data_IF_635597743752
#
_entry.id   IF_635597743752
#
_cell.length_a   1.000
_cell.length_b   1.000
_cell.length_c   1.000
_cell.angle_alpha   90.00
_cell.angle_beta   90.00
_cell.angle_gamma   90.00
#
_symmetry.space_group_name_H-M   'P 1'
#
loop_
_entity.id
_entity.type
_entity.pdbx_description
1 polymer ?
#
# COMPACT_ATOMS: atom_id res chain seq x y z
N UNK A 1 -21.77 -48.74 -27.36
CA UNK A 1 -21.46 -48.13 -26.18
C UNK A 1 -20.53 -46.99 -25.94
N UNK A 2 -21.23 -45.71 -26.33
CA UNK A 2 -19.91 -44.67 -26.39
C UNK A 2 -20.03 -43.75 -24.99
N UNK A 3 -18.93 -43.43 -24.21
CA UNK A 3 -18.90 -42.56 -23.14
C UNK A 3 -18.20 -41.29 -24.28
N UNK A 4 -19.19 -40.43 -23.61
CA UNK A 4 -18.98 -38.78 -23.48
C UNK A 4 -18.37 -38.13 -21.85
N UNK A 5 -17.10 -37.51 -22.40
CA UNK A 5 -16.44 -36.78 -21.38
C UNK A 5 -17.44 -35.38 -20.80
N UNK A 6 -18.06 -35.86 -19.70
CA UNK A 6 -18.93 -34.69 -18.66
C UNK A 6 -17.49 -33.90 -18.62
N UNK A 7 -16.84 -32.68 -19.20
CA UNK A 7 -16.18 -32.03 -18.85
C UNK A 7 -17.33 -31.04 -17.94
N UNK A 8 -17.16 -30.66 -16.57
CA UNK A 8 -17.52 -29.79 -15.62
C UNK A 8 -16.49 -28.77 -15.62
N UNK A 9 -16.85 -27.94 -16.28
CA UNK A 9 -17.62 -26.68 -15.94
C UNK A 9 -17.09 -25.94 -15.13
N UNK A 10 -15.76 -25.06 -15.45
CA UNK A 10 -15.66 -23.76 -14.65
C UNK A 10 -16.97 -22.93 -14.20
N UNK A 11 -17.39 -22.77 -13.25
CA UNK A 11 -18.41 -22.24 -12.59
C UNK A 11 -18.34 -20.98 -13.03
N UNK A 12 -18.93 -20.14 -13.20
CA UNK A 12 -18.93 -18.75 -13.31
C UNK A 12 -19.12 -18.14 -11.91
N UNK A 13 -17.55 -17.23 -11.90
CA UNK A 13 -17.19 -15.83 -10.72
C UNK A 13 -17.95 -16.14 -9.82
N UNK A 14 -17.18 -16.78 -8.48
CA UNK A 14 -17.26 -16.47 -7.54
C UNK A 14 -16.84 -15.34 -7.44
N UNK A 15 -17.57 -14.42 -6.86
CA UNK A 15 -17.34 -12.85 -6.57
C UNK A 15 -16.57 -12.98 -5.06
N UNK A 16 -15.34 -13.49 -5.05
CA UNK A 16 -14.58 -13.98 -3.91
C UNK A 16 -13.27 -13.39 -3.92
N UNK A 17 -13.21 -12.48 -3.10
CA UNK A 17 -11.99 -11.96 -3.22
C UNK A 17 -11.14 -10.92 -4.28
N UNK A 18 -11.36 -9.75 -4.25
CA UNK A 18 -10.73 -8.62 -4.19
C UNK A 18 -9.44 -8.36 -3.69
N UNK A 19 -8.75 -9.32 -2.85
CA UNK A 19 -8.00 -9.97 -2.66
C UNK A 19 -7.52 -11.09 -2.11
N UNK A 20 -7.42 -11.97 -3.40
CA UNK A 20 -6.69 -13.25 -3.86
C UNK A 20 -5.76 -13.29 -2.60
N UNK A 21 -4.98 -14.51 -2.60
CA UNK A 21 -3.12 -14.32 -1.95
C UNK A 21 -2.35 -14.20 -2.93
N UNK A 22 -2.70 -12.59 -3.39
CA UNK A 22 -1.58 -12.45 -4.61
C UNK A 22 -0.22 -12.43 -3.73
N UNK A 23 0.94 -12.90 -4.77
CA UNK A 23 2.07 -12.92 -4.42
C UNK A 23 2.83 -11.51 -3.50
N UNK A 24 3.22 -11.64 -2.78
CA UNK A 24 4.14 -10.33 -2.02
C UNK A 24 4.65 -9.69 -3.02
N UNK A 25 3.71 -8.53 -3.34
CA UNK A 25 4.88 -6.72 -4.46
C UNK A 25 5.30 -5.94 -3.47
N UNK A 26 6.29 -5.75 -3.87
CA UNK A 26 7.50 -4.64 -3.04
C UNK A 26 7.35 -3.44 -4.01
N UNK A 27 7.08 -2.26 -3.23
CA UNK A 27 7.42 -0.84 -4.26
C UNK A 27 8.18 -0.36 -3.67
N UNK A 28 9.11 0.46 -4.29
CA UNK A 28 10.15 1.11 -4.17
C UNK A 28 10.40 2.50 -4.12
N UNK A 29 8.98 3.38 -4.66
CA UNK A 29 8.16 4.72 -5.33
C UNK A 29 7.49 4.63 -4.70
N UNK A 30 7.01 5.50 -3.88
CA UNK A 30 5.44 6.32 -3.61
C UNK A 30 5.20 6.25 -5.02
N UNK A 31 5.22 6.77 -5.98
CA UNK A 31 4.47 6.64 -7.65
C UNK A 31 3.90 5.14 -8.22
N UNK A 32 4.59 4.03 -7.56
CA UNK A 32 4.68 2.76 -7.88
C UNK A 32 3.24 2.21 -7.30
N UNK A 33 2.74 2.69 -6.28
CA UNK A 33 2.07 2.23 -5.23
C UNK A 33 0.54 2.82 -5.78
N UNK A 34 -0.28 1.47 -5.41
CA UNK A 34 -1.81 0.89 -5.83
C UNK A 34 -2.85 2.58 -5.65
N UNK A 35 -3.17 2.48 -6.63
CA UNK A 35 -4.54 4.10 -6.74
C UNK A 35 -5.21 4.16 -5.30
N UNK A 36 -5.27 5.45 -4.75
CA UNK A 36 -6.01 5.22 -3.64
C UNK A 36 -5.28 5.30 -2.46
N UNK A 37 -4.03 4.53 -2.60
CA UNK A 37 -3.27 4.43 -0.94
C UNK A 37 -2.67 5.59 -0.59
N UNK A 38 -2.08 6.54 -1.50
CA UNK A 38 -1.50 7.85 -0.91
C UNK A 38 -2.25 8.20 -0.36
N UNK A 39 -3.59 8.70 -1.08
CA UNK A 39 -5.07 9.65 -0.64
C UNK A 39 -5.69 8.94 0.52
N UNK A 40 -5.86 7.70 1.15
CA UNK A 40 -5.92 6.94 2.13
C UNK A 40 -4.72 7.43 3.45
N UNK A 41 -3.58 7.49 3.21
CA UNK A 41 -2.59 8.07 3.97
C UNK A 41 -3.08 9.57 4.76
N UNK A 42 -3.51 10.37 4.12
CA UNK A 42 -4.32 11.86 4.68
C UNK A 42 -3.16 13.04 4.39
N UNK A 43 -1.75 12.36 4.49
CA UNK A 43 -0.64 13.32 4.75
C UNK A 43 0.47 13.05 3.76
N UNK A 44 0.89 14.95 3.53
CA UNK A 44 1.55 14.83 2.11
C UNK A 44 3.17 13.66 2.98
N UNK A 45 3.28 12.88 2.08
CA UNK A 45 4.30 11.77 2.50
C UNK A 45 5.89 12.67 0.81
N UNK A 46 6.65 12.57 1.07
CA UNK A 46 7.59 12.69 -0.09
C UNK A 46 8.04 11.34 -0.52
N UNK A 47 8.43 11.43 -1.67
CA UNK A 47 9.44 10.33 -2.43
C UNK A 47 10.59 10.24 -1.71
N UNK A 48 11.21 8.58 -1.96
CA UNK A 48 12.07 8.58 -1.62
C UNK A 48 13.80 9.26 -2.80
N UNK A 49 14.42 9.99 -1.92
CA UNK A 49 15.65 11.05 -2.21
C UNK A 49 15.42 12.29 -2.15
N UNK A 50 14.29 12.74 -1.44
CA UNK A 50 14.26 14.47 -0.65
C UNK A 50 15.46 13.94 0.59
N UNK A 51 16.09 14.94 0.46
CA UNK A 51 16.61 15.40 1.84
C UNK A 51 15.88 16.09 3.06
N UNK A 52 15.79 15.37 3.75
CA UNK A 52 15.00 16.05 5.20
C UNK A 52 16.25 16.93 5.81
N UNK A 53 15.50 18.61 5.78
CA UNK A 53 16.38 19.56 6.20
C UNK A 53 15.82 19.56 7.66
N UNK A 54 16.96 20.10 8.66
CA UNK A 54 16.98 19.85 10.02
C UNK A 54 15.84 20.87 10.35
N UNK A 55 14.57 21.27 10.48
CA UNK A 55 13.88 21.89 10.51
C UNK A 55 12.77 21.76 9.58
N UNK A 56 12.00 20.71 8.94
CA UNK A 56 11.44 20.11 7.91
C UNK A 56 9.57 20.27 9.35
N UNK A 57 9.92 19.48 9.86
CA UNK A 57 9.24 19.33 11.39
C UNK A 57 8.19 20.50 11.72
N UNK A 58 8.62 22.13 11.59
CA UNK A 58 8.27 23.06 12.11
C UNK A 58 7.78 23.99 10.76
N UNK A 59 7.50 23.48 9.72
CA UNK A 59 6.99 23.87 8.84
C UNK A 59 5.68 23.84 8.02
N UNK A 60 4.97 24.57 7.77
CA UNK A 60 3.79 24.22 7.59
C UNK A 60 3.43 24.22 5.96
N UNK A 61 3.14 22.62 5.86
CA UNK A 61 3.29 22.69 4.42
C UNK A 61 4.57 21.47 4.44
N UNK A 62 4.94 20.99 5.03
CA UNK A 62 6.44 20.52 4.67
C UNK A 62 6.08 18.57 4.68
N UNK A 63 6.51 17.70 3.63
CA UNK A 63 6.17 16.17 4.65
C UNK A 63 6.18 16.09 5.35
N UNK A 64 5.89 15.67 6.61
CA UNK A 64 6.61 14.70 7.63
C UNK A 64 6.84 13.40 7.49
N UNK A 65 6.52 13.25 6.42
CA UNK A 65 6.67 11.49 6.27
C UNK A 65 7.65 11.32 4.81
N UNK A 66 8.76 10.58 4.36
CA UNK A 66 9.12 9.64 3.40
C UNK A 66 8.98 8.84 3.63
N UNK A 67 8.68 8.34 2.35
CA UNK A 67 8.22 6.93 2.03
C UNK A 67 9.62 6.41 1.43
N UNK A 68 9.84 4.97 2.28
CA UNK A 68 11.25 4.38 2.13
C UNK A 68 11.06 2.91 1.22
N UNK A 69 9.59 2.24 1.29
CA UNK A 69 9.52 1.42 0.63
C UNK A 69 8.15 1.13 1.03
N UNK A 70 7.75 0.55 0.18
CA UNK A 70 6.08 -0.63 0.72
C UNK A 70 6.09 -2.31 0.41
N UNK A 71 5.49 -2.92 0.91
CA UNK A 71 5.12 -4.24 0.13
C UNK A 71 3.04 -4.33 0.89
N UNK A 72 2.75 -5.04 -0.16
CA UNK A 72 1.77 -5.45 -0.41
C UNK A 72 1.37 -7.13 -0.10
N UNK A 73 0.26 -7.47 0.21
CA UNK A 73 0.31 -9.16 0.42
C UNK A 73 -1.00 -8.91 0.55
N UNK A 74 -2.13 -9.48 -0.73
CA UNK A 74 -3.31 -9.73 -0.96
C UNK A 74 -3.83 -8.01 -0.82
N UNK A 75 -4.91 -8.36 0.42
CA UNK A 75 -5.46 -6.74 0.92
C UNK A 75 -5.17 -6.03 1.73
N UNK A 76 -3.54 -5.99 2.37
CA UNK A 76 -3.24 -5.49 2.93
C UNK A 76 -1.49 -4.83 2.28
N UNK A 77 -1.20 -3.32 2.35
CA UNK A 77 -0.49 -2.79 2.24
C UNK A 77 0.10 -2.19 3.79
N UNK A 78 1.60 -2.56 3.44
CA UNK A 78 2.77 -1.62 4.54
C UNK A 78 3.47 -0.85 4.02
N UNK A 79 3.33 0.12 4.50
CA UNK A 79 5.08 1.15 4.09
C UNK A 79 5.32 1.50 5.30
N UNK A 80 6.72 1.46 4.78
CA UNK A 80 7.37 1.53 5.83
C UNK A 80 8.04 3.58 5.23
N UNK A 81 8.09 4.28 6.30
CA UNK A 81 8.36 5.84 6.04
C UNK A 81 9.34 5.80 7.31
N UNK A 82 10.36 7.03 6.85
CA UNK A 82 10.92 7.51 8.06
C UNK A 82 10.21 9.03 8.18
N UNK A 83 10.40 9.11 10.07
CA UNK A 83 10.18 10.17 9.78
C UNK A 83 10.77 11.90 10.12
N UNK A 84 10.42 12.85 9.69
CA UNK A 84 11.36 14.02 9.83
C UNK A 84 10.93 14.13 11.50
N UNK A 85 11.88 15.22 12.36
CA UNK A 85 12.27 15.28 13.50
C UNK A 85 13.42 15.85 13.95
N UNK A 86 13.23 16.19 15.41
CA UNK A 86 14.60 16.64 15.76
C UNK A 86 15.46 15.33 16.25
N UNK A 87 15.06 14.13 15.49
CA UNK A 87 15.37 13.06 15.87
C UNK A 87 14.70 12.03 14.63
N UNK A 88 15.45 11.42 13.70
CA UNK A 88 15.14 10.62 12.60
C UNK A 88 14.47 9.24 13.08
N UNK A 89 13.31 9.16 12.87
CA UNK A 89 12.24 8.34 13.37
C UNK A 89 12.52 7.33 12.08
N UNK A 90 11.75 5.99 12.21
CA UNK A 90 11.35 5.02 11.39
C UNK A 90 10.26 4.51 11.71
N UNK A 91 9.20 4.39 10.90
CA UNK A 91 7.71 3.71 10.95
C UNK A 91 7.32 2.97 10.02
N UNK A 92 6.20 2.32 10.65
CA UNK A 92 5.47 1.51 9.30
C UNK A 92 4.13 1.93 9.48
N UNK A 93 3.50 1.86 8.39
CA UNK A 93 2.05 2.26 8.45
C UNK A 93 1.02 0.97 7.42
N UNK A 94 0.76 0.23 8.21
CA UNK A 94 -0.74 -0.60 7.85
C UNK A 94 -1.48 -0.11 6.99
N UNK A 95 -2.45 -0.73 5.43
CA UNK A 95 -3.34 0.20 5.24
C UNK A 95 -4.37 -1.02 4.97
N UNK A 96 -4.96 -1.19 4.65
CA UNK A 96 -6.30 -2.39 4.09
C UNK A 96 -7.18 -2.18 3.06
N UNK A 97 -7.44 -2.73 1.83
CA UNK A 97 -8.26 -2.50 1.09
C UNK A 97 -9.93 -2.89 1.48
N UNK A 98 -10.82 -1.95 1.96
CA UNK A 98 -12.01 -2.27 2.67
C UNK A 98 -12.95 -1.44 1.64
N UNK A 99 -14.35 -2.23 0.84
CA UNK A 99 -15.09 -1.30 0.03
C UNK A 99 -14.86 -0.48 -0.71
N UNK A 100 -14.00 -1.04 -1.94
CA UNK A 100 -13.31 0.20 -2.83
C UNK A 100 -12.40 1.22 -2.47
N UNK A 101 -11.70 1.12 -1.12
CA UNK A 101 -11.14 2.26 -0.65
C UNK A 101 -9.96 1.49 0.13
N UNK A 102 -9.04 2.25 0.43
CA UNK A 102 -7.80 1.76 1.29
C UNK A 102 -8.35 2.44 2.46
N UNK A 103 -8.15 1.83 3.73
CA UNK A 103 -8.06 2.29 4.66
C UNK A 103 -6.71 2.21 5.78
N UNK A 104 -6.64 3.28 6.93
CA UNK A 104 -5.32 2.54 7.42
C UNK A 104 -5.52 1.89 9.00
N UNK A 105 -5.07 1.17 8.89
CA UNK A 105 -5.06 -0.06 10.34
C UNK A 105 -4.28 0.58 11.50
N UNK A 106 -5.55 1.09 12.02
CA UNK A 106 -5.12 2.19 13.12
C UNK A 106 -4.39 1.03 14.10
#
# INVERSE_FOLDING_TARGET
MMFLPIGSGAGPGSAAGICGKQDEQSYQRKADLPRGVVEAIGNVMADRGQPYQRGDVMQKGVPLYRFVRATRSGCRIRISYEGGGFVQQQGTMSLYWAGKRWVVDR
#
